data_IF_616105913655
#
_entry.id   IF_616105913655
#
_cell.length_a   1.000
_cell.length_b   1.000
_cell.length_c   1.000
_cell.angle_alpha   90.00
_cell.angle_beta   90.00
_cell.angle_gamma   90.00
#
_symmetry.space_group_name_H-M   'P 1'
#
loop_
_entity.id
_entity.type
_entity.pdbx_description
1 polymer ?
#
# COMPACT_ATOMS: atom_id res chain seq x y z
N UNK A 1 9.91 -48.53 -4.33
CA UNK A 1 9.14 -48.14 -3.39
C UNK A 1 7.76 -47.51 -3.26
N UNK A 2 6.98 -48.24 -2.71
CA UNK A 2 5.59 -47.37 -2.76
C UNK A 2 5.62 -46.31 -1.84
N UNK A 3 4.71 -44.90 -2.39
CA UNK A 3 4.73 -43.63 -1.55
C UNK A 3 3.96 -44.07 -0.17
N UNK A 4 4.31 -43.32 0.73
CA UNK A 4 3.48 -43.13 1.84
C UNK A 4 2.25 -42.59 1.44
N UNK A 5 0.85 -43.30 2.22
CA UNK A 5 -0.38 -43.04 2.10
C UNK A 5 -0.76 -41.19 1.62
N UNK A 6 -0.36 -40.74 3.26
CA UNK A 6 -0.61 -39.19 3.07
C UNK A 6 0.01 -38.62 2.14
N UNK A 7 0.80 -39.09 0.98
CA UNK A 7 1.00 -38.01 -0.14
C UNK A 7 0.91 -38.70 -1.59
N UNK A 8 -0.21 -39.88 -1.45
CA UNK A 8 -0.23 -40.55 -2.41
C UNK A 8 -1.08 -39.55 -3.51
N UNK A 9 -1.81 -38.73 -3.08
CA UNK A 9 -2.82 -38.08 -3.73
C UNK A 9 -2.15 -36.86 -4.38
N UNK A 10 -1.04 -36.62 -3.85
CA UNK A 10 0.00 -35.67 -4.64
C UNK A 10 0.96 -36.32 -5.56
N UNK A 11 1.25 -37.57 -5.92
CA UNK A 11 1.78 -38.30 -6.81
C UNK A 11 0.92 -38.65 -7.82
N UNK A 12 1.54 -38.36 -9.17
CA UNK A 12 0.96 -39.21 -10.49
C UNK A 12 0.91 -40.79 -10.38
N UNK A 13 0.13 -41.49 -10.26
CA UNK A 13 0.22 -42.84 -9.78
C UNK A 13 0.97 -42.97 -11.56
N UNK A 14 0.91 -43.03 -12.84
CA UNK A 14 1.41 -43.31 -13.92
C UNK A 14 2.94 -42.76 -14.02
N UNK A 15 3.10 -41.79 -13.36
CA UNK A 15 4.93 -41.42 -13.59
C UNK A 15 5.71 -41.38 -12.15
N UNK A 16 5.00 -41.90 -11.14
CA UNK A 16 5.81 -41.94 -10.62
C UNK A 16 6.44 -40.66 -9.44
N UNK A 17 5.81 -39.16 -10.02
CA UNK A 17 5.97 -38.00 -10.08
C UNK A 17 4.94 -37.11 -9.31
N UNK A 18 5.48 -36.39 -8.17
CA UNK A 18 4.62 -35.02 -8.22
C UNK A 18 3.83 -34.50 -9.18
N UNK A 19 2.65 -34.61 -9.24
CA UNK A 19 1.62 -33.85 -9.44
C UNK A 19 2.51 -32.43 -10.02
N UNK A 20 2.29 -31.55 -11.34
CA UNK A 20 3.17 -30.45 -12.26
C UNK A 20 2.52 -29.13 -11.09
N UNK A 21 1.79 -29.12 -10.24
CA UNK A 21 1.35 -28.40 -9.73
C UNK A 21 2.36 -27.80 -8.26
N UNK A 22 2.57 -29.19 -7.61
CA UNK A 22 3.37 -28.91 -6.64
C UNK A 22 4.65 -28.77 -7.20
N UNK A 23 5.27 -29.08 -8.10
CA UNK A 23 6.69 -28.58 -8.68
C UNK A 23 6.49 -26.97 -9.22
N UNK A 24 5.36 -26.57 -9.60
CA UNK A 24 5.50 -25.12 -9.85
C UNK A 24 4.96 -24.28 -8.89
N UNK A 25 4.64 -24.70 -7.44
CA UNK A 25 4.57 -24.31 -6.33
C UNK A 25 5.34 -23.66 -5.53
N UNK A 26 6.45 -24.84 -5.48
CA UNK A 26 7.68 -25.00 -4.58
C UNK A 26 9.26 -24.19 -6.26
N UNK A 27 8.66 -24.15 -6.60
CA UNK A 27 9.28 -23.56 -8.22
C UNK A 27 11.05 -24.16 -8.43
N UNK A 28 11.27 -25.10 -7.72
CA UNK A 28 11.97 -26.43 -7.79
C UNK A 28 11.91 -27.59 -7.77
N UNK A 29 12.75 -28.44 -8.03
CA UNK A 29 12.60 -30.14 -8.32
C UNK A 29 13.86 -30.61 -7.54
N UNK A 30 14.92 -30.06 -6.86
CA UNK A 30 15.46 -30.34 -5.51
C UNK A 30 14.85 -30.55 -4.36
N UNK A 31 15.19 -31.44 -3.60
CA UNK A 31 14.14 -31.68 -2.66
C UNK A 31 14.74 -30.65 -1.50
N UNK A 32 16.33 -30.93 -1.43
CA UNK A 32 16.56 -30.16 -0.33
C UNK A 32 16.46 -28.44 0.21
N UNK A 33 16.52 -27.80 -1.25
CA UNK A 33 15.57 -26.29 -1.48
C UNK A 33 14.52 -26.25 -1.35
N UNK A 34 13.62 -27.30 -1.85
CA UNK A 34 12.22 -27.47 -1.82
C UNK A 34 12.05 -27.65 -0.33
N UNK A 35 12.51 -28.25 0.49
CA UNK A 35 12.33 -28.34 1.72
C UNK A 35 12.62 -27.24 2.93
N UNK A 36 13.79 -26.21 2.56
CA UNK A 36 13.89 -25.00 3.21
C UNK A 36 13.21 -23.80 2.68
N UNK A 37 12.46 -24.03 1.80
CA UNK A 37 11.60 -23.07 1.46
C UNK A 37 10.34 -23.42 1.52
N UNK A 38 10.18 -24.78 2.38
CA UNK A 38 8.18 -24.66 2.77
C UNK A 38 8.48 -24.90 4.39
N UNK A 39 9.90 -24.98 5.22
CA UNK A 39 9.59 -24.95 6.06
C UNK A 39 8.97 -23.28 7.04
N UNK A 40 9.85 -22.32 6.42
CA UNK A 40 9.22 -20.68 6.93
C UNK A 40 7.04 -20.69 6.58
N UNK A 41 6.91 -21.59 5.59
CA UNK A 41 5.64 -21.56 5.51
C UNK A 41 4.87 -22.18 6.37
N UNK A 42 5.21 -23.30 6.34
CA UNK A 42 5.08 -24.37 7.95
C UNK A 42 5.09 -23.64 9.34
N UNK A 43 6.10 -23.08 9.12
CA UNK A 43 6.23 -22.10 10.72
C UNK A 43 5.21 -21.19 10.93
N UNK A 44 4.68 -20.41 9.91
CA UNK A 44 3.56 -19.06 9.70
C UNK A 44 2.58 -19.76 9.39
N UNK A 45 1.92 -20.86 8.79
CA UNK A 45 1.03 -21.54 8.98
C UNK A 45 0.31 -22.10 10.38
N UNK A 46 1.09 -22.49 11.19
CA UNK A 46 1.48 -22.95 12.72
C UNK A 46 1.40 -21.56 13.45
N UNK A 47 1.78 -20.64 13.38
CA UNK A 47 1.83 -19.35 13.84
C UNK A 47 0.28 -18.38 13.96
N UNK A 48 -0.61 -18.59 12.72
CA UNK A 48 -1.59 -18.53 12.13
C UNK A 48 -2.68 -19.37 12.83
N UNK A 49 -2.30 -21.20 13.14
CA UNK A 49 -3.22 -21.47 13.55
C UNK A 49 -3.19 -21.03 14.92
N UNK A 50 -2.47 -21.09 15.70
CA UNK A 50 -2.09 -20.57 17.06
C UNK A 50 -3.22 -19.25 17.35
N UNK A 51 -2.67 -18.07 16.33
CA UNK A 51 -3.51 -16.87 16.44
C UNK A 51 -4.68 -17.19 16.14
N UNK A 52 -5.54 -17.93 15.36
CA UNK A 52 -7.29 -18.28 15.42
C UNK A 52 -7.56 -19.13 16.71
N UNK A 53 -6.41 -20.27 17.21
CA UNK A 53 -6.62 -20.92 18.99
C UNK A 53 -7.04 -19.63 19.61
N UNK A 54 -6.20 -18.65 19.83
CA UNK A 54 -6.36 -17.81 20.91
C UNK A 54 -7.34 -16.53 20.79
N UNK A 55 -7.71 -16.50 18.93
CA UNK A 55 -8.91 -15.38 19.24
C UNK A 55 -10.01 -16.42 19.38
N UNK A 56 -10.27 -17.72 19.11
CA UNK A 56 -10.93 -18.38 19.64
C UNK A 56 -11.20 -18.70 21.14
N UNK A 57 -10.37 -18.84 21.98
CA UNK A 57 -10.21 -19.19 23.31
C UNK A 57 -10.11 -17.62 24.09
N UNK A 58 -9.93 -16.27 23.93
CA UNK A 58 -9.58 -15.16 24.40
C UNK A 58 -10.64 -14.69 23.82
N UNK A 59 -11.38 -14.68 23.05
CA UNK A 59 -12.45 -13.76 22.29
C UNK A 59 -11.93 -12.75 21.64
N UNK A 60 -12.39 -11.78 20.65
CA UNK A 60 -11.85 -11.00 19.75
C UNK A 60 -11.36 -9.74 21.09
N UNK A 61 -10.45 -8.90 20.69
CA UNK A 61 -10.21 -8.04 21.95
C UNK A 61 -11.36 -7.49 21.87
N UNK A 62 -11.67 -7.02 23.05
CA UNK A 62 -12.76 -6.19 23.00
C UNK A 62 -12.54 -4.23 22.67
N UNK A 63 -11.76 -3.93 22.93
CA UNK A 63 -11.21 -2.84 22.97
C UNK A 63 -9.98 -2.20 21.52
N UNK A 64 -10.56 -1.99 20.95
CA UNK A 64 -9.19 -1.11 19.92
C UNK A 64 -8.71 -0.11 20.68
N UNK A 65 -7.54 -0.66 20.75
CA UNK A 65 -6.41 0.39 21.29
C UNK A 65 -6.66 1.96 20.90
N UNK A 66 -5.58 2.94 21.80
CA UNK A 66 -6.10 4.05 21.15
C UNK A 66 -5.27 4.49 19.87
N UNK A 67 -4.01 3.96 19.77
CA UNK A 67 -2.97 4.18 19.00
C UNK A 67 -3.20 3.90 17.63
N UNK A 68 -4.35 2.18 17.20
CA UNK A 68 -4.63 1.88 16.22
C UNK A 68 -5.55 2.84 15.32
N UNK A 69 -6.74 3.63 16.63
CA UNK A 69 -7.71 4.49 15.71
C UNK A 69 -7.39 5.67 15.57
N UNK A 70 -6.26 6.23 15.93
CA UNK A 70 -5.31 7.43 15.86
C UNK A 70 -4.40 6.88 14.20
N UNK A 71 -3.97 5.90 14.15
CA UNK A 71 -3.09 5.39 13.03
C UNK A 71 -3.82 5.08 11.91
N UNK A 72 -5.78 4.64 12.19
CA UNK A 72 -6.62 4.70 11.16
C UNK A 72 -7.16 6.03 10.88
N UNK A 73 -7.27 6.95 11.55
CA UNK A 73 -7.72 8.07 11.19
C UNK A 73 -6.16 9.11 10.60
N UNK A 74 -5.17 9.20 11.06
CA UNK A 74 -4.02 9.28 10.34
C UNK A 74 -4.11 8.97 8.65
N UNK A 75 -4.13 7.83 8.35
CA UNK A 75 -4.12 7.02 7.30
C UNK A 75 -5.45 7.59 6.34
N UNK A 76 -6.59 8.05 6.92
CA UNK A 76 -7.41 8.38 6.53
C UNK A 76 -7.06 10.01 5.86
N UNK A 77 -6.75 11.01 6.96
CA UNK A 77 -6.42 11.91 6.26
C UNK A 77 -5.47 12.00 5.06
N UNK A 78 -4.43 10.87 5.31
CA UNK A 78 -3.13 11.11 3.78
C UNK A 78 -4.23 10.56 2.34
N UNK A 79 -5.07 9.79 2.89
CA UNK A 79 -6.20 9.27 1.48
C UNK A 79 -6.66 10.03 1.22
N UNK A 80 -7.57 11.04 1.84
CA UNK A 80 -7.92 12.85 0.98
C UNK A 80 -7.20 13.76 0.77
N UNK A 81 -5.72 13.26 0.96
CA UNK A 81 -4.74 14.61 0.51
C UNK A 81 -4.74 14.07 -0.65
N UNK A 82 -3.80 12.66 -0.60
CA UNK A 82 -4.19 11.80 -1.96
C UNK A 82 -4.74 12.22 -3.01
N UNK A 83 -5.80 12.17 -2.78
CA UNK A 83 -6.96 12.36 -3.41
C UNK A 83 -7.37 14.07 -4.21
N UNK A 84 -7.27 14.94 -3.34
CA UNK A 84 -6.20 16.29 -3.32
C UNK A 84 -5.53 16.70 -4.42
N UNK A 85 -4.43 15.71 -4.18
CA UNK A 85 -3.22 15.70 -4.82
C UNK A 85 -3.42 15.17 -6.09
N UNK A 86 -3.95 14.29 -6.60
CA UNK A 86 -4.23 13.42 -7.68
C UNK A 86 -4.90 14.16 -8.73
N UNK A 87 -5.66 14.77 -7.75
CA UNK A 87 -6.90 15.82 -8.45
C UNK A 87 -6.09 17.01 -9.18
N UNK A 88 -5.21 17.11 -8.41
CA UNK A 88 -4.29 18.62 -8.69
C UNK A 88 -3.46 18.36 -9.97
N UNK A 89 -3.16 16.72 -10.14
CA UNK A 89 -2.15 16.59 -10.93
C UNK A 89 -2.83 16.18 -12.41
N UNK A 90 -4.10 15.82 -12.55
CA UNK A 90 -4.74 15.63 -13.55
C UNK A 90 -5.76 17.24 -14.27
N UNK A 91 -5.98 18.27 -13.13
CA UNK A 91 -6.53 19.28 -13.61
C UNK A 91 -8.00 18.70 -13.58
N UNK A 92 -9.15 19.74 -13.71
CA UNK A 92 -10.02 19.80 -13.81
C UNK A 92 -10.33 19.68 -14.96
N UNK A 93 -9.73 20.27 -15.95
CA UNK A 93 -9.62 20.40 -17.50
C UNK A 93 -10.62 21.24 -17.79
N UNK A 94 -11.44 22.10 -17.09
CA UNK A 94 -12.02 23.65 -17.53
C UNK A 94 -11.60 24.54 -18.71
N UNK A 95 -12.40 24.21 -19.30
CA UNK A 95 -12.11 25.18 -20.49
C UNK A 95 -13.24 26.11 -20.20
N UNK A 96 -12.57 27.74 -19.80
CA UNK A 96 -13.41 29.22 -19.29
C UNK A 96 -14.01 29.44 -20.72
N UNK A 97 -13.59 29.02 -21.97
CA UNK A 97 -14.30 29.42 -22.83
C UNK A 97 -15.91 28.52 -23.55
N UNK A 98 -15.54 27.44 -23.12
CA UNK A 98 -16.64 26.82 -24.01
C UNK A 98 -17.12 26.29 -22.54
N UNK A 99 -16.94 26.24 -21.29
CA UNK A 99 -17.35 25.31 -20.06
C UNK A 99 -17.46 24.11 -20.22
N UNK A 100 -16.35 23.62 -20.97
CA UNK A 100 -16.25 21.98 -20.93
C UNK A 100 -15.79 21.89 -20.15
N UNK A 101 -15.25 20.28 -19.73
CA UNK A 101 -14.37 19.28 -18.60
C UNK A 101 -13.78 18.42 -19.47
N UNK A 102 -12.72 18.62 -20.22
CA UNK A 102 -11.51 17.96 -20.37
C UNK A 102 -9.97 17.69 -20.56
N UNK A 103 -9.83 16.86 -18.48
CA UNK A 103 -8.69 16.88 -17.86
C UNK A 103 -7.58 16.72 -19.27
N UNK A 104 -6.45 17.33 -19.38
CA UNK A 104 -5.69 16.50 -20.57
C UNK A 104 -4.25 15.85 -19.79
N UNK A 105 -4.40 16.03 -18.19
CA UNK A 105 -3.51 15.78 -17.17
C UNK A 105 -2.02 16.64 -16.89
N UNK A 106 -2.06 17.69 -17.89
CA UNK A 106 -1.57 19.28 -17.34
C UNK A 106 -1.34 19.56 -16.07
N UNK A 107 -2.40 19.76 -15.34
CA UNK A 107 -2.34 19.66 -14.02
C UNK A 107 -3.50 20.92 -13.67
N UNK A 108 -3.71 21.78 -12.86
CA UNK A 108 -5.14 21.95 -12.74
C UNK A 108 -4.36 23.93 -13.01
N UNK A 109 -5.52 24.49 -13.96
CA UNK A 109 -5.30 25.83 -14.37
C UNK A 109 -6.18 26.70 -13.14
N UNK A 110 -5.86 28.18 -13.16
CA UNK A 110 -6.17 28.82 -12.47
C UNK A 110 -7.27 28.50 -12.59
N UNK A 111 -8.53 28.97 -13.63
CA UNK A 111 -9.96 28.62 -14.08
C UNK A 111 -10.40 27.73 -12.92
N UNK A 112 -9.82 26.25 -13.03
CA UNK A 112 -9.82 25.33 -12.23
C UNK A 112 -9.84 25.51 -11.04
N UNK A 113 -8.24 26.14 -10.36
CA UNK A 113 -8.75 26.23 -9.04
C UNK A 113 -9.83 27.33 -8.78
N UNK A 114 -10.05 28.36 -9.43
CA UNK A 114 -11.47 29.13 -8.99
C UNK A 114 -12.32 28.04 -9.15
N UNK A 115 -12.69 27.65 -10.14
CA UNK A 115 -13.91 26.56 -9.88
C UNK A 115 -14.13 25.90 -8.51
N UNK A 116 -12.94 25.28 -8.37
CA UNK A 116 -12.77 24.49 -6.82
C UNK A 116 -13.12 24.67 -5.97
N UNK A 117 -12.56 26.03 -6.09
CA UNK A 117 -12.79 26.70 -4.52
C UNK A 117 -14.03 27.37 -4.49
N UNK A 118 -15.04 27.66 -5.94
CA UNK A 118 -16.42 27.72 -5.74
C UNK A 118 -16.84 26.38 -5.04
N UNK A 119 -16.46 25.26 -5.53
CA UNK A 119 -17.30 23.51 -5.62
C UNK A 119 -16.98 23.42 -4.35
N UNK A 120 -15.97 23.63 -3.21
CA UNK A 120 -15.85 23.62 -1.99
C UNK A 120 -16.96 24.10 -1.19
N UNK A 121 -17.62 23.49 -0.24
CA UNK A 121 -18.93 24.07 0.52
C UNK A 121 -18.56 25.12 1.10
N UNK A 122 -18.46 26.34 0.90
CA UNK A 122 -18.92 27.73 1.81
C UNK A 122 -20.21 27.27 2.15
N UNK A 123 -20.05 26.93 3.83
CA UNK A 123 -21.14 26.85 4.79
C UNK A 123 -22.72 27.61 4.60
N UNK A 124 -23.21 26.59 3.45
CA UNK A 124 -24.75 27.12 3.64
C UNK A 124 -25.82 25.87 3.98
N UNK A 125 -26.54 26.59 5.29
CA UNK A 125 -27.11 26.04 6.26
C UNK A 125 -27.99 24.56 5.53
N UNK A 126 -28.75 24.87 4.52
CA UNK A 126 -29.82 23.62 4.01
C UNK A 126 -29.39 23.23 3.57
N UNK A 127 -28.26 23.24 2.11
CA UNK A 127 -27.82 22.37 1.38
C UNK A 127 -26.62 21.10 2.19
N UNK A 128 -26.15 21.69 3.19
CA UNK A 128 -25.35 21.08 3.97
C UNK A 128 -26.22 20.48 5.05
N UNK A 129 -27.79 20.23 5.33
CA UNK A 129 -27.90 19.61 6.16
C UNK A 129 -28.65 18.19 5.05
N UNK A 130 -28.90 18.40 4.01
CA UNK A 130 -29.52 17.03 2.97
C UNK A 130 -27.60 16.27 2.74
N UNK A 131 -27.19 16.93 2.53
CA UNK A 131 -25.50 16.26 2.47
C UNK A 131 -25.16 15.89 3.40
N UNK A 132 -25.21 16.00 4.16
CA UNK A 132 -24.90 15.40 5.96
C UNK A 132 -25.33 14.19 6.21
N UNK A 133 -26.67 13.97 5.85
CA UNK A 133 -27.18 12.14 5.76
C UNK A 133 -27.01 11.66 4.84
N UNK A 134 -26.20 11.92 4.07
CA UNK A 134 -25.46 11.29 2.68
C UNK A 134 -24.01 10.75 3.32
N UNK A 135 -23.50 12.00 3.81
CA UNK A 135 -22.00 12.39 4.37
C UNK A 135 -22.11 10.88 5.09
N UNK A 136 -23.11 11.21 6.26
CA UNK A 136 -22.87 10.43 7.52
C UNK A 136 -22.68 8.74 7.06
N UNK A 137 -24.31 8.49 6.28
CA UNK A 137 -23.67 6.99 5.33
C UNK A 137 -22.32 7.17 4.86
N UNK A 138 -21.76 7.79 3.74
CA UNK A 138 -20.72 7.46 3.34
C UNK A 138 -19.35 7.52 4.64
N UNK A 139 -19.61 8.27 5.03
CA UNK A 139 -18.69 8.10 6.57
C UNK A 139 -18.65 6.99 7.22
N UNK A 140 -20.07 6.60 7.53
CA UNK A 140 -19.98 4.91 8.14
C UNK A 140 -19.22 3.83 7.00
N UNK A 141 -19.61 3.72 6.16
CA UNK A 141 -19.06 3.03 5.04
C UNK A 141 -17.52 3.26 5.01
N UNK A 142 -17.20 4.18 4.94
CA UNK A 142 -15.63 4.34 4.79
C UNK A 142 -14.73 3.52 6.05
N UNK A 143 -15.63 4.15 7.32
CA UNK A 143 -15.21 3.65 8.63
C UNK A 143 -15.10 2.32 8.39
N UNK A 144 -16.03 1.56 8.40
CA UNK A 144 -16.55 0.15 8.19
C UNK A 144 -15.50 -0.66 7.31
N UNK A 145 -14.91 -0.11 6.21
CA UNK A 145 -14.15 -0.16 5.16
C UNK A 145 -12.97 -0.45 5.75
N UNK A 146 -12.19 0.91 6.55
CA UNK A 146 -11.39 0.74 6.95
C UNK A 146 -10.88 0.07 8.33
N UNK A 147 -12.20 -0.41 8.84
CA UNK A 147 -11.69 -1.28 9.92
C UNK A 147 -11.68 -2.56 9.40
N UNK A 148 -12.27 -3.44 8.85
CA UNK A 148 -12.41 -3.80 7.87
C UNK A 148 -10.99 -5.05 7.13
N UNK A 149 -9.94 -3.71 6.48
CA UNK A 149 -9.43 -3.85 5.56
C UNK A 149 -8.09 -3.86 6.97
N UNK A 150 -8.64 -3.35 8.52
CA UNK A 150 -7.02 -3.48 9.59
C UNK A 150 -7.45 -5.03 10.13
N UNK A 151 -8.63 -5.88 9.42
CA UNK A 151 -9.09 -6.76 9.93
C UNK A 151 -9.63 -6.79 11.93
N UNK A 152 -9.85 -5.69 12.01
CA UNK A 152 -10.54 -5.63 13.47
C UNK A 152 -12.39 -5.77 13.52
N UNK A 153 -12.25 -6.48 14.16
CA UNK A 153 -13.80 -6.72 14.72
C UNK A 153 -14.52 -6.32 15.89
N UNK A 154 -15.30 -5.15 15.48
CA UNK A 154 -15.65 -4.45 16.60
C UNK A 154 -17.19 -3.93 16.42
N UNK A 155 -17.88 -4.17 17.79
CA UNK A 155 -19.46 -4.23 17.24
C UNK A 155 -19.91 -2.54 17.56
N UNK A 156 -20.94 -2.71 16.59
CA UNK A 156 -21.47 -1.30 16.16
C UNK A 156 -21.99 -0.43 17.55
N UNK A 157 -22.21 -0.97 18.49
CA UNK A 157 -22.69 -0.24 19.86
C UNK A 157 -21.46 -0.17 20.83
N UNK A 158 -20.15 -0.54 20.52
CA UNK A 158 -19.05 -0.60 21.40
C UNK A 158 -18.42 1.17 21.74
N UNK A 159 -18.41 1.54 22.49
CA UNK A 159 -17.99 3.10 23.04
C UNK A 159 -17.04 3.08 22.05
N UNK A 160 -16.09 2.31 21.89
CA UNK A 160 -14.60 2.53 20.55
C UNK A 160 -15.12 2.96 19.40
N UNK A 161 -16.38 2.09 18.73
CA UNK A 161 -16.80 2.75 17.94
C UNK A 161 -17.18 4.22 17.59
N UNK A 162 -17.52 5.12 18.70
CA UNK A 162 -17.68 6.55 18.91
C UNK A 162 -16.56 7.32 18.75
N UNK A 163 -15.45 6.48 19.72
CA UNK A 163 -14.29 7.39 19.71
C UNK A 163 -13.83 7.31 18.11
N UNK A 164 -13.83 6.34 17.07
CA UNK A 164 -13.41 6.08 15.94
C UNK A 164 -14.27 7.18 15.58
N UNK A 165 -15.36 7.03 14.64
CA UNK A 165 -16.08 8.15 14.52
C UNK A 165 -15.69 9.61 14.53
N UNK A 166 -15.41 9.74 15.85
CA UNK A 166 -14.63 11.10 16.34
C UNK A 166 -13.26 11.48 15.74
N UNK A 167 -12.94 10.68 15.78
CA UNK A 167 -11.06 10.40 15.35
C UNK A 167 -11.36 10.84 13.62
N UNK A 168 -12.28 9.87 12.84
CA UNK A 168 -12.51 10.06 11.70
C UNK A 168 -12.92 11.50 10.82
N UNK A 169 -13.40 12.14 12.28
CA UNK A 169 -14.31 13.59 11.81
C UNK A 169 -13.49 14.21 12.25
N UNK A 170 -12.67 14.13 13.09
CA UNK A 170 -11.17 15.35 13.17
C UNK A 170 -10.06 15.13 11.95
N UNK A 171 -9.56 13.70 11.40
CA UNK A 171 -9.40 13.71 10.33
C UNK A 171 -9.67 14.49 9.19
N UNK A 172 -11.16 14.30 9.16
CA UNK A 172 -11.30 15.14 7.64
C UNK A 172 -11.60 16.36 7.90
N UNK A 173 -11.97 17.21 9.36
CA UNK A 173 -11.75 18.25 9.19
C UNK A 173 -10.48 18.96 9.10
N UNK A 174 -8.84 18.37 9.04
CA UNK A 174 -7.90 18.46 9.69
C UNK A 174 -7.52 18.32 7.97
N UNK A 175 -8.10 17.10 7.03
CA UNK A 175 -7.66 17.30 5.94
C UNK A 175 -8.50 18.76 5.27
N UNK A 176 -9.74 18.69 5.50
CA UNK A 176 -9.89 19.81 4.54
C UNK A 176 -9.49 21.54 5.19
N UNK A 177 -9.36 21.63 6.11
CA UNK A 177 -8.56 23.03 6.48
C UNK A 177 -7.29 22.94 5.83
N UNK A 178 -6.53 21.62 5.59
CA UNK A 178 -5.25 21.87 4.76
C UNK A 178 -5.69 21.49 3.10
N UNK A 179 -6.34 21.06 2.55
CA UNK A 179 -6.74 21.71 0.70
C UNK A 179 -7.48 23.39 1.29
N UNK A 180 -7.76 23.74 2.56
CA UNK A 180 -8.01 25.03 1.74
C UNK A 180 -7.39 25.96 2.28
N UNK A 181 -5.81 25.48 3.10
CA UNK A 181 -5.14 26.69 2.90
C UNK A 181 -4.22 26.28 1.78
N UNK A 182 -4.02 25.01 0.96
CA UNK A 182 -3.36 24.87 -0.46
C UNK A 182 -4.11 26.10 -1.41
N UNK A 183 -5.72 25.56 -1.27
CA UNK A 183 -6.06 26.48 -2.24
C UNK A 183 -5.87 27.79 -1.80
N UNK A 184 -5.64 28.68 -0.78
CA UNK A 184 -5.07 29.95 -0.36
C UNK A 184 -3.82 30.05 -0.72
N UNK A 185 -3.42 29.24 -1.77
CA UNK A 185 -1.55 29.58 -2.14
C UNK A 185 -0.54 28.81 -0.56
N UNK A 186 -0.83 28.51 0.37
CA UNK A 186 0.13 27.95 0.83
C UNK A 186 0.85 26.41 0.71
N UNK A 187 1.93 26.14 0.53
CA UNK A 187 2.02 24.90 0.59
C UNK A 187 2.35 23.86 1.65
N UNK A 188 1.56 23.12 1.46
CA UNK A 188 1.28 22.10 2.66
C UNK A 188 1.57 20.70 1.68
N UNK A 189 2.58 19.97 2.23
CA UNK A 189 2.87 18.61 1.71
C UNK A 189 1.83 17.62 1.78
N UNK A 190 1.36 16.60 1.07
CA UNK A 190 0.72 15.45 1.36
C UNK A 190 1.54 14.64 2.06
N UNK A 191 0.90 13.67 3.39
CA UNK A 191 1.54 12.97 4.28
C UNK A 191 1.85 11.85 3.32
N UNK A 192 3.18 11.27 3.77
CA UNK A 192 3.74 9.67 3.02
C UNK A 192 2.54 8.67 4.03
N UNK A 193 2.09 7.61 3.38
CA UNK A 193 1.67 6.59 3.27
C UNK A 193 1.77 6.14 4.54
N UNK A 194 1.18 6.07 5.72
CA UNK A 194 2.05 4.93 7.08
C UNK A 194 2.22 4.33 5.99
N UNK A 195 2.77 3.22 5.93
CA UNK A 195 3.16 1.77 5.69
C UNK A 195 2.47 1.15 6.55
N UNK A 196 1.43 0.45 6.35
CA UNK A 196 0.70 -0.20 7.43
C UNK A 196 1.47 -1.22 7.64
N UNK A 197 1.74 -1.22 8.93
CA UNK A 197 2.58 -2.23 9.89
C UNK A 197 1.35 -3.17 9.94
N UNK A 198 1.05 -3.89 8.61
CA UNK A 198 1.29 -5.31 8.89
C UNK A 198 2.66 -5.92 9.15
N UNK A 199 3.38 -6.07 9.92
CA UNK A 199 4.59 -6.52 10.85
C UNK A 199 5.47 -7.47 9.85
N UNK A 200 6.44 -6.39 9.30
CA UNK A 200 7.45 -6.76 8.60
C UNK A 200 8.96 -6.63 9.63
N UNK A 201 8.27 -6.42 10.70
CA UNK A 201 9.43 -6.89 11.77
C UNK A 201 10.78 -7.67 11.42
N UNK A 202 11.69 -7.47 10.13
CA UNK A 202 12.76 -7.73 10.22
C UNK A 202 14.00 -7.17 9.09
N UNK A 203 14.96 -6.69 9.90
CA UNK A 203 15.95 -5.89 8.99
C UNK A 203 16.27 -4.70 9.96
N UNK A 204 16.44 -4.95 11.25
CA UNK A 204 17.61 -3.20 11.96
C UNK A 204 18.67 -4.02 13.05
N UNK A 205 18.57 -4.75 12.91
CA UNK A 205 19.88 -5.16 13.77
C UNK A 205 20.52 -6.55 12.90
N UNK A 206 21.95 -6.17 13.20
CA UNK A 206 23.00 -6.91 12.71
C UNK A 206 23.84 -6.40 11.15
N UNK A 207 24.61 -5.60 10.82
CA UNK A 207 25.93 -5.62 10.38
C UNK A 207 26.71 -4.64 11.83
N UNK A 208 27.76 -5.26 12.43
CA UNK A 208 28.41 -4.93 12.95
C UNK A 208 29.74 -5.87 12.84
N UNK A 209 31.34 -5.87 12.83
CA UNK A 209 31.92 -7.06 12.90
C UNK A 209 32.47 -7.28 11.24
N UNK A 210 33.47 -7.26 10.35
CA UNK A 210 34.89 -7.02 10.67
C UNK A 210 35.68 -5.97 9.75
N UNK A 211 36.22 -5.54 10.05
CA UNK A 211 37.50 -4.90 10.27
C UNK A 211 38.40 -5.41 9.24
N UNK A 212 39.08 -4.01 8.40
CA UNK A 212 40.40 -3.65 8.53
C UNK A 212 41.31 -4.99 7.47
N UNK A 213 41.93 -4.66 6.75
CA UNK A 213 43.47 -4.21 6.39
C UNK A 213 44.40 -4.10 5.28
N UNK A 214 44.86 -3.26 5.03
CA UNK A 214 46.05 -2.83 4.22
C UNK A 214 45.92 -3.03 2.86
N UNK A 215 46.36 -1.56 2.34
CA UNK A 215 47.22 -1.09 1.09
C UNK A 215 48.17 -2.37 0.51
N UNK A 216 48.09 -1.89 -0.78
CA UNK A 216 49.25 -1.32 -1.73
C UNK A 216 49.00 -1.37 -2.92
N UNK A 217 49.76 0.01 -3.47
CA UNK A 217 50.18 0.63 -4.49
C UNK A 217 50.58 -0.19 -5.53
N UNK A 218 50.77 -0.24 -6.86
CA UNK A 218 51.64 -0.89 -8.13
C UNK A 218 50.84 0.11 -9.20
N UNK A 219 51.57 0.95 -9.97
CA UNK A 219 51.89 1.90 -10.78
C UNK A 219 51.94 0.72 -12.48
N UNK A 220 51.74 1.10 -13.12
CA UNK A 220 52.10 1.06 -14.35
C UNK A 220 50.73 0.74 -15.72
N UNK A 221 50.93 1.87 -16.37
CA UNK A 221 51.63 2.39 -17.94
C UNK A 221 51.74 0.93 -18.86
N UNK A 222 50.58 1.20 -19.81
CA UNK A 222 51.00 0.92 -21.35
C UNK A 222 50.21 1.09 -22.06
N UNK A 223 49.23 1.93 -22.70
CA UNK A 223 49.92 2.44 -24.24
C UNK A 223 49.46 2.01 -25.72
N UNK A 224 48.80 2.50 -26.40
CA UNK A 224 48.32 2.09 -28.23
C UNK A 224 47.57 1.22 -28.31
N UNK A 225 46.89 1.54 -29.01
CA UNK A 225 46.81 1.71 -30.37
C UNK A 225 45.61 2.26 -30.91
N UNK A 226 45.40 3.00 -32.05
CA UNK A 226 44.48 3.61 -33.24
C UNK A 226 44.89 2.63 -34.39
N UNK A 227 43.72 2.16 -35.49
CA UNK A 227 43.59 2.32 -36.47
C UNK A 227 42.49 1.30 -36.93
N UNK A 228 41.44 2.00 -37.59
CA UNK A 228 40.06 1.15 -37.75
C UNK A 228 39.96 0.22 -38.93
N UNK A 229 38.84 0.02 -39.48
CA UNK A 229 38.50 -0.19 -40.89
C UNK A 229 36.81 -0.26 -41.29
N UNK A 230 36.52 0.55 -41.70
CA UNK A 230 35.26 0.53 -42.37
C UNK A 230 34.71 -0.16 -42.95
N UNK A 231 33.88 -1.36 -43.16
CA UNK A 231 33.02 -1.76 -44.38
C UNK A 231 31.58 -1.36 -44.49
N UNK A 232 31.14 -1.47 -44.59
CA UNK A 232 29.59 -1.31 -45.46
C UNK A 232 29.56 -2.85 -45.93
N UNK A 233 28.35 -3.50 -45.78
CA UNK A 233 27.48 -4.39 -47.05
C UNK A 233 26.32 -4.61 -46.44
N UNK A 234 25.00 -4.15 -46.92
CA UNK A 234 23.69 -4.64 -47.26
C UNK A 234 24.13 -6.07 -47.77
N UNK A 235 22.92 -6.92 -47.58
CA UNK A 235 21.72 -7.77 -48.01
C UNK A 235 20.59 -8.32 -47.23
N UNK A 236 19.25 -8.40 -46.99
CA UNK A 236 18.49 -8.27 -48.16
C UNK A 236 18.69 -9.56 -48.63
N UNK A 237 18.55 -11.04 -48.05
CA UNK A 237 16.62 -11.31 -47.81
C UNK A 237 16.78 -12.46 -47.16
#
# INVERSE_FOLDING_TARGET
>A
MPWPEAIEWCVNRRSGRFKNELVKSLRTNDQRTAERAALPLIEEAHRLVDLARKSITDGPPAEIAPATIDALADAHTARLMRNDEALRRKGLGLDLDTGAFSPDGGGMTDGDIAAYRQSYPRSTSCRVMKLQKCAAVKRSRIINKSVEDAGIVLHPDDPAWRQLKLAFIKAQRKAVQAITARLGGEEIASPAPHESSATNNRSSELVTVEQSVGSEATSGVNQRSDAGRAEVRRAAW
#
